data_IF_331342663869
#
_entry.id   IF_331342663869
#
_cell.length_a   1.000
_cell.length_b   1.000
_cell.length_c   1.000
_cell.angle_alpha   90.00
_cell.angle_beta   90.00
_cell.angle_gamma   90.00
#
_symmetry.space_group_name_H-M   'P 1'
#
loop_
_entity.id
_entity.type
_entity.pdbx_description
1 polymer ?
#
# COMPACT_ATOMS: atom_id res chain seq x y z
N UNK A 1 24.99 -13.94 -4.48
CA UNK A 1 24.33 -14.39 -4.06
C UNK A 1 23.70 -14.16 -2.18
N UNK A 2 24.62 -15.66 -1.60
CA UNK A 2 24.37 -15.36 -0.21
C UNK A 2 24.89 -14.37 0.64
N UNK A 3 26.27 -13.55 -0.12
CA UNK A 3 26.72 -12.29 0.32
C UNK A 3 26.25 -11.19 0.38
N UNK A 4 24.81 -11.09 -1.21
CA UNK A 4 24.10 -9.77 -1.37
C UNK A 4 22.61 -9.91 -0.57
N UNK A 5 22.38 -11.20 -0.14
CA UNK A 5 21.19 -11.61 0.61
C UNK A 5 21.32 -11.60 1.92
N UNK A 6 22.64 -11.79 2.50
CA UNK A 6 23.05 -11.51 4.11
C UNK A 6 23.26 -10.16 4.17
N UNK A 7 23.64 -9.74 3.48
CA UNK A 7 23.97 -8.08 3.55
C UNK A 7 22.57 -7.01 3.75
N UNK A 8 21.90 -7.48 2.09
CA UNK A 8 20.86 -6.63 1.87
C UNK A 8 19.99 -6.11 3.35
N UNK A 9 19.61 -7.86 3.70
CA UNK A 9 18.63 -8.09 5.30
C UNK A 9 19.51 -7.42 6.53
N UNK A 10 20.71 -7.45 6.92
CA UNK A 10 20.91 -6.33 7.68
C UNK A 10 21.09 -5.31 7.27
N UNK A 11 21.41 -4.51 6.37
CA UNK A 11 21.08 -2.99 5.83
C UNK A 11 19.60 -2.83 6.25
N UNK A 12 18.55 -3.41 5.41
CA UNK A 12 17.01 -3.94 5.71
C UNK A 12 17.10 -3.20 7.02
N UNK A 13 17.11 -4.35 8.49
CA UNK A 13 17.44 -4.44 9.71
C UNK A 13 17.42 -3.03 10.34
N UNK A 14 18.76 -2.59 9.62
CA UNK A 14 19.57 -1.37 10.16
C UNK A 14 18.92 0.01 9.77
N UNK A 15 17.67 -0.34 9.27
CA UNK A 15 16.97 0.84 8.33
C UNK A 15 17.79 1.47 7.46
N UNK A 16 18.80 1.28 6.67
CA UNK A 16 19.31 1.81 5.16
C UNK A 16 18.85 0.97 4.64
N UNK A 17 17.65 1.56 3.96
CA UNK A 17 16.80 0.54 2.87
C UNK A 17 17.26 1.01 1.64
N UNK A 18 18.53 1.77 1.21
CA UNK A 18 18.00 2.53 0.20
C UNK A 18 19.78 1.46 -0.09
N UNK A 19 20.99 1.10 0.57
CA UNK A 19 21.85 0.20 0.48
C UNK A 19 21.40 -1.48 0.62
N UNK A 20 20.44 -1.83 1.31
CA UNK A 20 19.67 -2.84 1.50
C UNK A 20 18.97 -3.28 -0.14
N UNK A 21 18.18 -2.17 -0.47
CA UNK A 21 17.58 -2.35 -1.89
C UNK A 21 18.85 -2.69 -3.23
N UNK A 22 19.60 -2.03 -3.15
CA UNK A 22 21.01 -1.73 -3.85
C UNK A 22 21.26 -3.35 -3.65
N UNK A 23 21.86 -4.05 -2.79
CA UNK A 23 22.25 -5.12 -2.60
C UNK A 23 21.00 -6.56 -3.39
N UNK A 24 19.86 -6.27 -2.35
CA UNK A 24 18.68 -6.95 -2.79
C UNK A 24 18.30 -7.40 -4.39
N UNK A 25 18.83 -6.28 -5.10
CA UNK A 25 18.34 -6.27 -6.36
C UNK A 25 20.10 -7.12 -6.98
N UNK A 26 20.75 -7.10 -6.77
CA UNK A 26 22.16 -7.76 -6.90
C UNK A 26 22.08 -9.29 -6.87
N UNK A 27 21.13 -9.80 -6.29
CA UNK A 27 21.08 -11.41 -6.08
C UNK A 27 20.36 -11.99 -7.21
N UNK A 28 21.04 -12.75 -8.11
CA UNK A 28 20.17 -13.70 -9.42
C UNK A 28 19.55 -14.56 -9.14
N UNK A 29 19.92 -15.29 -8.10
CA UNK A 29 19.24 -16.89 -8.20
C UNK A 29 18.13 -16.87 -7.99
N UNK A 30 17.00 -17.80 -8.98
CA UNK A 30 15.94 -17.26 -9.11
C UNK A 30 15.46 -18.12 -7.70
N UNK A 31 16.07 -19.18 -6.83
CA UNK A 31 15.51 -19.72 -5.85
C UNK A 31 15.21 -18.52 -4.49
N UNK A 32 16.50 -17.77 -4.60
CA UNK A 32 16.09 -16.40 -3.39
C UNK A 32 15.28 -15.55 -3.70
N UNK A 33 14.62 -15.16 -4.96
CA UNK A 33 14.19 -14.33 -5.41
C UNK A 33 12.34 -15.22 -5.53
N UNK A 34 12.11 -16.31 -5.13
CA UNK A 34 10.95 -17.00 -5.48
C UNK A 34 10.96 -16.77 -3.64
N UNK A 35 11.48 -16.75 -2.78
CA UNK A 35 11.46 -16.74 -1.34
C UNK A 35 10.22 -15.75 -1.10
N UNK A 36 9.25 -15.88 -0.18
CA UNK A 36 8.60 -15.10 0.58
C UNK A 36 9.53 -13.91 1.43
N UNK A 37 10.85 -14.45 2.55
CA UNK A 37 11.41 -13.82 2.76
C UNK A 37 12.09 -12.36 1.98
N UNK A 38 12.35 -12.60 0.78
CA UNK A 38 13.03 -11.88 -0.30
C UNK A 38 11.98 -10.81 -0.43
N UNK A 39 11.32 -11.51 -1.14
CA UNK A 39 9.75 -10.45 -1.73
C UNK A 39 9.31 -9.37 -0.37
N UNK A 40 9.35 -10.06 0.74
CA UNK A 40 8.81 -9.30 1.93
C UNK A 40 9.92 -8.06 2.27
N UNK A 41 10.95 -8.55 2.64
CA UNK A 41 12.39 -7.32 2.52
C UNK A 41 12.49 -6.11 1.31
N UNK A 42 12.86 -6.90 0.19
CA UNK A 42 12.51 -5.90 -1.12
C UNK A 42 11.25 -4.50 -1.28
N UNK A 43 10.32 -5.49 -1.15
CA UNK A 43 8.70 -4.74 -0.86
C UNK A 43 8.56 -3.71 0.40
N UNK A 44 8.93 -3.86 1.66
CA UNK A 44 9.48 -3.16 2.30
C UNK A 44 11.12 -2.11 2.09
N UNK A 45 11.91 -2.35 1.88
CA UNK A 45 12.56 -1.32 1.12
C UNK A 45 12.30 -0.43 0.03
N UNK A 46 11.34 -1.11 -1.15
CA UNK A 46 10.47 -0.10 -2.11
C UNK A 46 9.83 1.02 -1.02
N UNK A 47 9.31 0.13 -0.73
CA UNK A 47 7.89 1.36 0.42
C UNK A 47 8.87 2.80 1.56
N UNK A 48 9.62 2.33 1.84
CA UNK A 48 10.63 2.99 2.83
C UNK A 48 11.38 3.96 1.66
N UNK A 49 11.89 3.62 0.87
CA UNK A 49 12.74 4.20 -0.45
C UNK A 49 11.24 5.36 -1.55
N UNK A 50 10.71 5.25 -0.68
CA UNK A 50 9.10 6.04 -1.57
C UNK A 50 8.99 5.37 -2.80
N UNK A 51 8.73 4.16 -3.13
CA UNK A 51 8.70 3.50 -4.44
C UNK A 51 7.38 2.08 -4.53
N UNK A 52 6.76 3.04 -3.14
CA UNK A 52 5.44 2.04 -3.05
C UNK A 52 4.64 0.94 -4.07
N UNK A 53 4.62 1.32 -5.41
CA UNK A 53 4.46 1.10 -6.33
C UNK A 53 4.85 -0.64 -7.08
N UNK A 54 6.15 -0.37 -6.80
CA UNK A 54 7.00 -1.42 -7.15
C UNK A 54 6.88 -2.92 -6.46
N UNK A 55 6.41 -2.11 -4.85
CA UNK A 55 5.58 -3.49 -3.47
C UNK A 55 4.99 -3.97 -4.28
N UNK A 56 3.71 -2.98 -4.84
CA UNK A 56 2.54 -3.54 -4.76
C UNK A 56 2.50 -4.05 -6.38
N UNK A 57 3.66 -4.05 -7.47
CA UNK A 57 3.56 -5.08 -8.28
C UNK A 57 3.90 -6.16 -7.96
N UNK A 58 5.24 -6.47 -7.09
CA UNK A 58 5.70 -7.35 -6.38
C UNK A 58 4.06 -8.40 -6.17
N UNK A 59 3.21 -7.66 -5.21
CA UNK A 59 2.03 -8.33 -4.58
C UNK A 59 1.18 -9.03 -5.91
N UNK A 60 1.54 -8.24 -6.88
CA UNK A 60 0.24 -8.80 -8.10
C UNK A 60 0.75 -9.06 -9.12
N UNK A 61 2.12 -9.78 -8.93
CA UNK A 61 2.97 -11.06 -9.47
C UNK A 61 2.64 -12.24 -9.05
N UNK A 62 2.29 -12.43 -7.33
CA UNK A 62 1.97 -13.36 -6.80
C UNK A 62 0.86 -14.38 -7.31
N UNK A 63 0.64 -15.76 -7.15
CA UNK A 63 -0.40 -16.65 -6.89
C UNK A 63 -1.23 -15.82 -5.50
N UNK A 64 -2.14 -16.56 -5.25
CA UNK A 64 -3.11 -16.23 -4.06
C UNK A 64 -2.74 -17.14 -3.45
N UNK A 65 -2.35 -17.28 -2.38
CA UNK A 65 -1.56 -17.89 -1.32
C UNK A 65 -1.54 -17.15 -0.09
N UNK A 66 -1.22 -17.63 0.97
CA UNK A 66 -0.78 -17.21 2.51
C UNK A 66 0.55 -16.47 2.23
N UNK A 67 1.72 -16.58 1.75
CA UNK A 67 2.55 -15.99 1.65
C UNK A 67 2.19 -14.60 0.84
N UNK A 68 1.19 -14.41 -0.27
CA UNK A 68 0.88 -13.23 -0.79
C UNK A 68 -0.34 -12.30 0.10
N UNK A 69 -1.23 -13.25 0.92
CA UNK A 69 -1.82 -12.52 2.12
C UNK A 69 -0.47 -11.79 3.13
N UNK A 70 -0.15 -12.31 3.06
CA UNK A 70 1.14 -11.82 4.23
C UNK A 70 2.34 -10.86 3.59
N UNK A 71 2.56 -10.55 2.26
CA UNK A 71 2.90 -9.33 1.80
C UNK A 71 1.77 -8.21 1.85
N UNK A 72 0.28 -9.23 1.55
CA UNK A 72 -0.59 -7.37 1.28
C UNK A 72 -0.27 -6.81 2.82
N UNK A 73 -0.50 -7.63 3.84
CA UNK A 73 -0.31 -6.74 5.71
C UNK A 73 0.98 -5.82 5.68
N UNK A 74 1.91 -6.18 4.82
CA UNK A 74 3.42 -5.78 5.15
C UNK A 74 3.45 -4.70 4.59
N UNK A 75 2.63 -4.94 2.98
CA UNK A 75 2.48 -3.41 1.94
C UNK A 75 1.50 -2.24 2.52
N UNK A 76 0.47 -3.31 3.23
CA UNK A 76 -0.98 -2.15 4.00
C UNK A 76 -0.13 -1.48 5.33
N UNK A 77 1.00 -2.13 5.78
CA UNK A 77 0.93 -1.10 6.86
C UNK A 77 2.53 -0.52 7.03
N UNK A 78 3.38 -0.63 6.12
CA UNK A 78 4.11 -0.02 5.79
C UNK A 78 3.67 0.94 4.86
N UNK A 79 3.31 1.49 3.77
CA UNK A 79 2.76 1.94 3.36
C UNK A 79 1.79 2.81 4.00
N UNK A 80 1.12 2.80 4.70
CA UNK A 80 0.39 3.69 6.09
C UNK A 80 0.94 4.36 7.20
N UNK A 81 2.09 3.86 7.19
CA UNK A 81 3.27 4.40 8.49
C UNK A 81 4.05 5.09 7.54
N UNK A 82 4.55 5.02 5.92
CA UNK A 82 4.99 5.85 5.23
C UNK A 82 4.45 6.86 4.56
N UNK A 83 2.89 7.37 5.11
CA UNK A 83 2.16 8.19 4.25
C UNK A 83 2.02 7.89 2.54
N UNK A 84 2.56 6.86 2.15
CA UNK A 84 1.98 5.87 0.77
C UNK A 84 0.16 5.63 0.80
N UNK A 85 -0.47 6.56 1.41
CA UNK A 85 -2.18 6.07 1.97
C UNK A 85 -2.94 5.57 0.86
N UNK A 86 -2.58 5.74 -0.81
CA UNK A 86 -3.26 5.69 -1.56
C UNK A 86 -2.86 3.73 -1.89
N UNK A 87 -1.63 2.98 -1.50
CA UNK A 87 -1.35 1.93 -1.87
C UNK A 87 -2.01 1.27 -0.38
N UNK A 88 -1.89 1.65 0.87
CA UNK A 88 -1.99 1.50 2.01
C UNK A 88 -3.45 1.01 1.63
N UNK A 89 -4.61 2.18 1.07
CA UNK A 89 -6.05 1.33 0.98
C UNK A 89 -6.43 0.74 0.34
N UNK A 90 -5.35 0.82 -1.03
CA UNK A 90 -5.35 -0.74 -2.24
C UNK A 90 -5.16 -1.59 -1.20
N UNK A 91 -4.41 -2.30 -0.65
CA UNK A 91 -3.81 -3.52 -0.04
C UNK A 91 -5.21 -3.85 0.69
N UNK A 92 -5.57 -2.98 2.47
CA UNK A 92 -6.23 -3.22 3.03
C UNK A 92 -8.12 -3.46 2.67
N UNK A 93 -8.07 -2.81 1.28
CA UNK A 93 -9.64 -3.09 0.26
C UNK A 93 -9.02 -4.55 -0.18
N UNK A 94 -8.39 -5.22 -0.48
CA UNK A 94 -8.20 -6.73 -0.73
C UNK A 94 -8.07 -7.47 0.57
N UNK A 95 -7.24 -6.84 1.52
CA UNK A 95 -7.22 -7.83 2.88
C UNK A 95 -8.71 -7.97 3.47
N UNK A 96 -9.68 -6.79 3.32
CA UNK A 96 -10.64 -6.74 3.67
C UNK A 96 -11.70 -7.53 3.03
N UNK A 97 -11.89 -8.00 1.61
CA UNK A 97 -12.55 -8.98 0.77
C UNK A 97 -11.76 -10.33 0.78
N UNK A 98 -10.67 -10.50 1.36
CA UNK A 98 -10.14 -11.81 1.22
C UNK A 98 -10.51 -12.59 2.77
N UNK A 99 -10.94 -11.50 3.73
CA UNK A 99 -10.90 -11.96 5.05
C UNK A 99 -11.20 -10.93 5.94
N UNK A 100 -12.88 -11.00 6.11
CA UNK A 100 -13.76 -9.76 7.03
C UNK A 100 -13.55 -9.36 8.20
N UNK A 101 -12.21 -9.37 8.62
CA UNK A 101 -11.69 -8.95 9.69
C UNK A 101 -11.74 -7.10 9.64
N UNK A 102 -12.82 -6.15 10.99
CA UNK A 102 -12.99 -5.21 10.86
C UNK A 102 -11.70 -4.52 11.01
N UNK A 103 -10.93 -4.67 12.03
CA UNK A 103 -9.28 -4.22 11.50
C UNK A 103 -8.89 -3.47 10.15
N UNK A 104 -9.29 -4.16 9.23
CA UNK A 104 -8.74 -4.27 7.59
C UNK A 104 -9.92 -2.74 6.72
N UNK A 105 -11.05 -3.23 7.64
CA UNK A 105 -11.66 -1.92 7.62
C UNK A 105 -11.36 -0.66 8.19
N UNK A 106 -10.77 -0.44 9.40
CA UNK A 106 -10.81 0.63 10.15
C UNK A 106 -8.94 0.90 9.21
N UNK A 107 -7.95 0.18 9.10
CA UNK A 107 -6.90 0.46 8.35
C UNK A 107 -7.45 1.28 6.48
N UNK A 108 -8.19 0.78 5.81
CA UNK A 108 -8.81 1.42 4.60
C UNK A 108 -9.96 2.58 4.99
N UNK A 109 -10.40 2.64 5.74
CA UNK A 109 -11.03 4.23 6.38
C UNK A 109 -9.83 4.74 6.67
N UNK A 110 -8.89 5.08 7.40
CA UNK A 110 -8.14 5.74 7.95
C UNK A 110 -7.04 5.83 6.61
N UNK A 111 -6.65 5.26 5.67
CA UNK A 111 -6.17 5.30 4.55
C UNK A 111 -6.60 5.91 3.49
N UNK A 112 -7.85 5.79 3.17
CA UNK A 112 -9.19 6.80 1.94
C UNK A 112 -8.99 8.07 2.89
N UNK A 113 -9.23 8.59 4.11
CA UNK A 113 -8.64 10.21 4.91
C UNK A 113 -7.44 10.15 4.19
N UNK A 114 -6.78 9.53 4.41
CA UNK A 114 -5.28 10.15 4.31
C UNK A 114 -5.01 10.60 2.97
N UNK A 115 -5.41 9.83 1.96
CA UNK A 115 -5.66 9.88 -0.01
C UNK A 115 -6.37 11.30 0.34
N UNK A 116 -7.27 11.62 0.76
CA UNK A 116 -8.25 12.83 1.23
C UNK A 116 -7.54 14.10 1.20
N UNK A 117 -6.95 14.02 2.56
CA UNK A 117 -5.96 14.90 2.97
C UNK A 117 -5.04 15.42 1.85
N UNK A 118 -4.64 14.40 1.18
CA UNK A 118 -3.26 15.24 0.60
C UNK A 118 -4.11 15.75 -0.49
N UNK A 119 -5.60 15.17 -1.16
CA UNK A 119 -6.06 15.75 -2.25
C UNK A 119 -6.38 17.28 -2.02
N UNK A 120 -6.78 17.79 -0.78
CA UNK A 120 -6.98 19.03 -0.61
C UNK A 120 -6.01 19.63 0.05
N UNK A 121 -4.35 18.92 0.37
CA UNK A 121 -3.25 19.67 -0.06
C UNK A 121 -2.51 19.60 -0.93
N UNK A 122 -3.57 19.40 -2.37
CA UNK A 122 -2.65 19.54 -3.34
C UNK A 122 -1.42 18.12 -3.69
N UNK A 123 -1.38 17.51 -2.77
CA UNK A 123 -0.08 16.39 -3.17
C UNK A 123 -0.67 15.21 -3.77
N UNK A 124 -1.78 14.84 -3.79
CA UNK A 124 -2.54 13.67 -4.52
C UNK A 124 -3.23 14.18 -5.41
N UNK A 125 -3.18 13.30 -6.71
CA UNK A 125 -3.98 13.49 -7.80
C UNK A 125 -5.28 13.28 -7.87
N UNK A 126 -5.85 13.92 -8.29
CA UNK A 126 -7.53 13.61 -8.05
C UNK A 126 -7.58 12.43 -8.87
N UNK A 127 -7.23 11.65 -9.65
CA UNK A 127 -7.64 10.54 -9.92
C UNK A 127 -7.50 9.00 -8.96
N UNK A 128 -6.71 9.04 -8.11
CA UNK A 128 -6.08 8.56 -7.06
C UNK A 128 -7.10 8.54 -5.71
N UNK A 129 -7.68 9.90 -5.61
CA UNK A 129 -8.99 10.31 -4.59
C UNK A 129 -10.28 9.84 -5.17
N UNK A 130 -10.53 9.94 -6.54
CA UNK A 130 -11.19 8.81 -7.58
C UNK A 130 -11.53 7.63 -7.41
N UNK A 131 -10.15 7.03 -7.25
CA UNK A 131 -10.47 5.52 -7.10
C UNK A 131 -10.61 5.24 -5.74
N UNK A 132 -10.00 5.89 -4.60
CA UNK A 132 -10.14 5.48 -3.25
C UNK A 132 -11.80 5.75 -3.03
N UNK A 133 -12.56 6.28 -3.82
CA UNK A 133 -13.90 6.41 -3.51
C UNK A 133 -14.72 5.63 -4.28
N UNK A 134 -14.17 4.90 -5.07
CA UNK A 134 -14.56 3.56 -5.59
C UNK A 134 -14.80 2.44 -4.57
N UNK A 135 -13.42 2.26 -3.99
CA UNK A 135 -13.34 1.26 -2.80
C UNK A 135 -13.85 1.27 -1.86
N UNK A 136 -14.28 2.68 -1.47
CA UNK A 136 -15.11 3.26 -0.09
C UNK A 136 -16.82 2.41 -0.61
N UNK A 137 -16.98 3.13 -1.52
CA UNK A 137 -18.29 2.76 -2.38
C UNK A 137 -18.83 1.09 -2.69
N UNK A 138 -17.71 0.22 -2.34
CA UNK A 138 -17.50 -1.09 -2.83
C UNK A 138 -18.08 -1.53 -1.72
N UNK A 139 -17.28 -1.42 -0.25
CA UNK A 139 -17.52 -1.93 0.99
C UNK A 139 -19.08 -1.42 1.63
N UNK A 140 -19.96 -2.30 2.18
CA UNK A 140 -21.39 -2.35 2.92
C UNK A 140 -21.06 -1.77 4.10
N UNK A 141 -20.57 -0.20 4.37
CA UNK A 141 -20.91 0.13 5.78
C UNK A 141 -21.16 2.03 5.93
N UNK A 142 -22.33 1.93 6.93
CA UNK A 142 -22.94 3.13 6.46
C UNK A 142 -22.01 4.03 6.97
N UNK A 143 -20.92 4.34 7.37
CA UNK A 143 -19.85 4.75 7.63
C UNK A 143 -19.15 5.67 5.78
N UNK A 144 -19.57 4.64 5.18
CA UNK A 144 -19.18 5.23 3.60
C UNK A 144 -20.22 6.02 2.96
N UNK A 145 -21.31 6.44 3.16
CA UNK A 145 -22.55 7.40 2.63
C UNK A 145 -21.82 8.99 3.53
N UNK A 146 -21.76 9.26 4.75
CA UNK A 146 -21.30 10.09 5.27
C UNK A 146 -20.09 10.51 4.82
N UNK A 147 -18.65 9.98 4.71
CA UNK A 147 -17.18 9.94 4.49
C UNK A 147 -17.64 10.80 2.49
N UNK A 148 -18.04 9.54 1.51
CA UNK A 148 -18.08 9.84 0.27
C UNK A 148 -18.99 10.98 0.16
N UNK A 149 -20.21 10.82 0.62
CA UNK A 149 -21.51 11.99 -0.09
C UNK A 149 -21.51 13.67 0.53
N UNK A 150 -20.74 13.21 2.35
CA UNK A 150 -21.04 14.67 2.97
C UNK A 150 -19.85 15.47 3.30
N UNK A 151 -18.74 14.94 2.74
CA UNK A 151 -17.53 14.74 3.11
C UNK A 151 -16.79 15.29 2.33
N UNK A 152 -16.35 13.98 0.96
CA UNK A 152 -15.30 14.10 -0.10
C UNK A 152 -16.31 14.65 -0.88
N UNK A 153 -17.46 14.59 -1.40
CA UNK A 153 -17.95 15.20 -2.18
C UNK A 153 -18.40 16.64 -2.55
N UNK A 154 -18.44 17.14 -0.72
CA UNK A 154 -18.80 18.32 -0.63
C UNK A 154 -17.66 19.30 -0.69
N UNK A 155 -16.79 18.91 -0.74
CA UNK A 155 -14.97 19.44 -0.68
C UNK A 155 -15.20 19.68 -2.42
N UNK A 156 -14.55 18.41 -3.39
CA UNK A 156 -14.98 18.29 -4.79
C UNK A 156 -15.80 19.57 -5.14
N UNK A 157 -16.88 19.47 -4.91
CA UNK A 157 -18.19 20.28 -5.25
C UNK A 157 -17.53 21.97 -4.95
N UNK A 158 -16.80 22.07 -3.54
CA UNK A 158 -16.85 23.46 -3.00
C UNK A 158 -15.24 24.35 -3.64
N UNK A 159 -14.44 22.84 -3.79
CA UNK A 159 -13.39 23.14 -4.93
C UNK A 159 -13.49 23.17 -6.36
N UNK A 160 -14.44 22.67 -7.13
CA UNK A 160 -14.67 22.65 -8.65
C UNK A 160 -13.80 21.30 -9.12
N UNK A 161 -13.50 20.05 -8.03
CA UNK A 161 -12.79 18.95 -8.52
C UNK A 161 -14.35 18.17 -8.82
N UNK A 162 -14.17 17.24 -10.41
CA UNK A 162 -14.98 16.59 -10.52
C UNK A 162 -14.94 14.88 -9.94
N UNK A 163 -15.92 14.69 -9.04
CA UNK A 163 -15.60 13.52 -8.41
C UNK A 163 -17.04 12.44 -8.18
N UNK A 164 -16.72 11.43 -9.40
CA UNK A 164 -17.93 11.15 -9.65
C UNK A 164 -18.42 9.95 -8.61
#
# INVERSE_FOLDING_TARGET
DDFNWNYGVACAAAADYKEAKEALLQIQNEKYRAEFCYLSWLARCYIMSGEPELAWETYVRMETSNESFNLLHLIANDCYKMGHFYFACKAFDVLERLDPDPEFWEGKRGAAIGVFQQAVAGKASIDKLQEVVNLLRSTNNPQVDHMVNRVMRKWAKDNRVKLD
#
